data_IF_299552675164
#
_entry.id   IF_299552675164
#
_cell.length_a   1.000
_cell.length_b   1.000
_cell.length_c   1.000
_cell.angle_alpha   90.00
_cell.angle_beta   90.00
_cell.angle_gamma   90.00
#
_symmetry.space_group_name_H-M   'P 1'
#
loop_
_entity.id
_entity.type
_entity.pdbx_description
1 polymer ?
#
# COMPACT_ATOMS: atom_id res chain seq x y z
N UNK A 1 -20.49 3.00 6.68
CA UNK A 1 -21.06 1.96 6.77
C UNK A 1 -21.56 1.22 5.39
N UNK A 2 -21.16 0.15 5.30
CA UNK A 2 -21.11 -0.54 4.17
C UNK A 2 -22.62 -0.56 3.68
N UNK A 3 -22.95 -0.31 2.15
CA UNK A 3 -24.26 -0.53 1.84
C UNK A 3 -24.51 -1.76 1.44
N UNK A 4 -25.69 -2.30 1.23
CA UNK A 4 -26.27 -3.83 1.08
C UNK A 4 -25.95 -4.12 -0.60
N UNK A 5 -25.00 -4.82 -0.96
CA UNK A 5 -25.13 -5.22 -2.58
C UNK A 5 -25.80 -6.32 -2.64
N UNK A 6 -26.33 -5.36 -4.03
CA UNK A 6 -27.36 -6.69 -4.82
C UNK A 6 -27.47 -7.19 -5.12
N UNK A 7 -27.67 -9.15 -5.84
CA UNK A 7 -27.37 -9.69 -6.67
C UNK A 7 -25.55 -9.51 -6.68
N UNK A 8 -24.87 -9.68 -5.34
CA UNK A 8 -23.25 -9.99 -5.16
C UNK A 8 -22.61 -11.21 -4.81
N UNK A 9 -23.66 -12.12 -5.21
CA UNK A 9 -23.16 -13.77 -5.22
C UNK A 9 -23.34 -14.73 -6.26
N UNK A 10 -22.82 -15.26 -6.05
CA UNK A 10 -23.10 -16.61 -7.22
C UNK A 10 -22.57 -18.13 -6.74
N UNK A 11 -23.43 -18.74 -7.05
CA UNK A 11 -22.22 -20.30 -6.91
C UNK A 11 -22.55 -21.39 -8.41
N UNK A 12 -21.13 -21.64 -8.54
CA UNK A 12 -20.99 -22.31 -9.66
C UNK A 12 -19.91 -23.37 -9.66
N UNK A 13 -20.68 -24.90 -9.78
CA UNK A 13 -19.82 -26.19 -9.97
C UNK A 13 -18.72 -26.49 -8.39
N UNK A 14 -19.17 -25.56 -7.24
CA UNK A 14 -18.56 -25.81 -6.49
C UNK A 14 -17.63 -25.05 -5.90
N UNK A 15 -17.72 -23.74 -6.52
CA UNK A 15 -17.08 -22.38 -6.31
C UNK A 15 -17.85 -21.53 -6.51
N UNK A 16 -17.82 -20.57 -5.04
CA UNK A 16 -18.41 -19.12 -5.03
C UNK A 16 -17.57 -17.95 -4.76
N UNK A 17 -18.74 -17.01 -5.59
CA UNK A 17 -18.08 -15.70 -5.54
C UNK A 17 -19.16 -14.59 -5.49
N UNK A 18 -17.98 -13.76 -4.26
CA UNK A 18 -18.67 -12.75 -3.86
C UNK A 18 -18.29 -11.48 -3.80
N UNK A 19 -19.06 -10.12 -4.15
CA UNK A 19 -18.60 -9.08 -4.22
C UNK A 19 -18.61 -8.19 -2.63
N UNK A 20 -17.76 -8.01 -2.14
CA UNK A 20 -18.03 -8.15 -0.66
C UNK A 20 -17.77 -6.13 -0.50
N UNK A 21 -17.19 -5.25 -1.34
CA UNK A 21 -17.13 -4.33 -1.26
C UNK A 21 -16.99 -3.50 -2.94
N UNK A 22 -17.62 -2.20 -3.04
CA UNK A 22 -17.64 -1.59 -3.59
C UNK A 22 -17.61 0.11 -3.71
N UNK A 23 -16.37 1.21 -3.68
CA UNK A 23 -16.76 2.01 -3.63
C UNK A 23 -15.85 2.94 -4.98
N UNK A 24 -16.29 4.22 -5.60
CA UNK A 24 -16.05 5.27 -6.31
C UNK A 24 -15.19 5.98 -5.95
N UNK A 25 -14.55 6.95 -6.92
CA UNK A 25 -14.49 8.59 -6.77
C UNK A 25 -14.87 8.64 -8.01
N UNK A 26 -14.86 9.55 -8.69
CA UNK A 26 -14.96 10.16 -9.95
C UNK A 26 -14.01 9.12 -11.25
N UNK A 27 -13.15 9.52 -11.06
CA UNK A 27 -12.58 8.69 -12.11
C UNK A 27 -11.46 7.48 -11.82
N UNK A 28 -11.63 6.75 -10.29
CA UNK A 28 -11.40 5.17 -10.50
C UNK A 28 -12.70 4.57 -9.35
N UNK A 29 -12.78 3.08 -9.79
CA UNK A 29 -13.57 2.11 -8.98
C UNK A 29 -13.01 1.42 -8.98
N UNK A 30 -12.82 0.68 -7.33
CA UNK A 30 -12.15 -0.10 -6.52
C UNK A 30 -13.54 -1.41 -6.36
N UNK A 31 -13.53 -2.43 -6.49
CA UNK A 31 -14.28 -3.82 -6.28
C UNK A 31 -13.40 -4.27 -5.71
N UNK A 32 -13.93 -5.12 -4.55
CA UNK A 32 -13.10 -5.98 -3.98
C UNK A 32 -14.21 -7.36 -3.59
N UNK A 33 -13.64 -8.31 -3.92
CA UNK A 33 -14.48 -10.07 -3.91
C UNK A 33 -13.71 -10.54 -3.48
N UNK A 34 -14.42 -12.02 -3.06
CA UNK A 34 -13.97 -13.19 -2.91
C UNK A 34 -14.21 -14.38 -3.85
N UNK A 35 -13.26 -15.65 -4.02
CA UNK A 35 -13.58 -16.84 -4.81
C UNK A 35 -13.32 -17.86 -3.37
N UNK A 36 -14.50 -18.51 -3.21
CA UNK A 36 -14.19 -19.73 -2.38
C UNK A 36 -14.39 -20.21 -2.93
N UNK A 37 -13.86 -21.71 -2.68
CA UNK A 37 -13.91 -22.81 -3.97
C UNK A 37 -13.81 -24.50 -2.80
N UNK A 38 -14.10 -25.54 -2.89
CA UNK A 38 -14.49 -26.84 -2.68
C UNK A 38 -12.66 -27.68 -3.39
N UNK A 39 -12.03 -26.47 -4.37
CA UNK A 39 -10.88 -27.06 -4.39
C UNK A 39 -9.85 -26.03 -3.90
N UNK A 40 -8.42 -26.61 -3.55
CA UNK A 40 -7.56 -25.66 -2.83
C UNK A 40 -7.12 -24.84 -3.63
N UNK A 41 -6.69 -22.96 -3.33
CA UNK A 41 -5.83 -22.58 -4.85
C UNK A 41 -4.34 -22.60 -4.34
N UNK A 42 -3.77 -23.94 -3.74
CA UNK A 42 -2.19 -23.77 -3.78
C UNK A 42 -1.70 -23.54 -4.99
N UNK A 43 -1.56 -23.66 -5.59
CA UNK A 43 -0.93 -23.53 -7.13
C UNK A 43 -1.19 -21.84 -7.90
N UNK A 44 -1.79 -20.55 -7.20
CA UNK A 44 -2.24 -19.66 -7.28
C UNK A 44 -0.78 -18.81 -8.28
N UNK A 45 -0.70 -18.05 -8.80
CA UNK A 45 0.27 -17.60 -9.75
C UNK A 45 1.08 -18.44 -10.46
N UNK A 46 1.54 -19.72 -10.46
CA UNK A 46 2.37 -20.19 -11.47
C UNK A 46 1.81 -20.53 -12.61
N UNK A 47 0.67 -21.09 -12.53
CA UNK A 47 -0.06 -21.46 -14.40
C UNK A 47 -1.16 -21.48 -14.00
N UNK A 48 -1.70 -20.87 -12.88
CA UNK A 48 -3.63 -21.03 -13.09
C UNK A 48 -4.25 -20.01 -14.47
N UNK A 49 -4.86 -20.79 -15.07
CA UNK A 49 -5.90 -20.13 -15.95
C UNK A 49 -7.32 -20.00 -15.02
N UNK A 50 -6.61 -18.54 -14.49
CA UNK A 50 -8.24 -17.87 -13.87
C UNK A 50 -7.94 -16.49 -13.78
N UNK A 51 -9.13 -16.16 -14.82
CA UNK A 51 -8.90 -15.12 -15.55
C UNK A 51 -10.25 -14.04 -15.09
N UNK A 52 -9.94 -12.75 -14.18
CA UNK A 52 -10.73 -11.70 -13.73
C UNK A 52 -10.84 -10.93 -14.88
N UNK A 53 -12.01 -10.60 -15.08
CA UNK A 53 -12.73 -8.82 -15.79
C UNK A 53 -13.56 -8.31 -14.97
N UNK A 54 -12.94 -7.19 -14.42
CA UNK A 54 -14.10 -5.65 -13.83
C UNK A 54 -14.69 -5.52 -15.46
N UNK A 55 -15.91 -4.50 -15.17
CA UNK A 55 -16.22 -3.45 -16.30
C UNK A 55 -17.45 -2.42 -15.82
N UNK A 56 -17.40 -1.46 -16.32
CA UNK A 56 -18.96 -0.96 -16.11
C UNK A 56 -18.84 0.36 -17.03
N UNK A 57 -19.85 -0.33 -17.92
CA UNK A 57 -20.20 0.77 -18.97
C UNK A 57 -19.41 0.38 -20.45
N UNK A 58 -19.30 0.67 -21.33
CA UNK A 58 -18.98 0.18 -22.53
C UNK A 58 -17.69 2.46 -22.49
N UNK A 59 -16.40 2.21 -22.16
CA UNK A 59 -15.34 3.03 -21.53
C UNK A 59 -14.10 3.01 -22.52
N UNK A 60 -13.75 4.52 -23.85
CA UNK A 60 -12.61 4.16 -24.06
C UNK A 60 -11.26 4.39 -22.69
N UNK A 61 -9.86 4.72 -23.06
CA UNK A 61 -8.99 5.06 -22.34
C UNK A 61 -9.35 4.42 -21.16
N UNK A 62 -9.33 3.21 -20.84
CA UNK A 62 -9.76 2.37 -19.51
C UNK A 62 -8.24 1.45 -19.13
N UNK A 63 -7.46 2.10 -17.98
CA UNK A 63 -6.81 0.99 -16.99
C UNK A 63 -7.21 0.67 -15.95
N UNK A 64 -6.77 -0.87 -16.18
CA UNK A 64 -6.95 -2.31 -15.15
C UNK A 64 -5.94 -2.37 -13.70
N UNK A 65 -5.77 -1.99 -12.69
CA UNK A 65 -4.84 -2.72 -12.00
C UNK A 65 -5.43 -3.81 -11.10
N UNK A 66 -5.20 -4.86 -10.72
CA UNK A 66 -5.90 -5.72 -9.71
C UNK A 66 -4.80 -6.72 -8.92
N UNK A 67 -4.92 -7.18 -7.43
CA UNK A 67 -4.30 -8.02 -6.63
C UNK A 67 -5.27 -8.96 -6.45
N UNK A 68 -4.48 -9.97 -5.81
CA UNK A 68 -4.86 -11.53 -5.06
C UNK A 68 -4.21 -11.45 -4.13
N UNK A 69 -4.87 -12.61 -2.85
CA UNK A 69 -4.28 -12.53 -1.65
C UNK A 69 -4.85 -13.94 -1.60
N UNK A 70 -4.45 -15.13 -0.82
CA UNK A 70 -4.54 -16.43 -0.54
C UNK A 70 -5.04 -16.45 0.98
N UNK A 71 -5.98 -15.48 1.51
CA UNK A 71 -6.47 -15.59 2.47
C UNK A 71 -6.55 -16.86 3.61
N UNK A 72 -6.81 -17.98 2.71
CA UNK A 72 -7.20 -19.34 3.32
C UNK A 72 -7.09 -20.71 1.87
N UNK A 73 -6.64 -21.65 2.14
CA UNK A 73 -6.16 -22.87 1.63
C UNK A 73 -7.34 -23.13 -0.06
N UNK A 74 -8.49 -22.41 0.12
CA UNK A 74 -9.49 -22.33 -0.40
C UNK A 74 -10.25 -21.35 -0.74
N UNK A 75 -9.73 -20.33 -0.50
CA UNK A 75 -10.33 -18.75 -0.94
C UNK A 75 -9.56 -17.88 -0.77
N UNK A 76 -9.69 -16.93 -2.05
CA UNK A 76 -8.48 -15.91 -2.64
C UNK A 76 -9.62 -14.68 -2.24
N UNK A 77 -9.41 -13.72 -1.52
CA UNK A 77 -9.79 -12.46 -2.28
C UNK A 77 -8.85 -11.40 -2.86
N UNK A 78 -9.87 -11.05 -3.85
CA UNK A 78 -9.39 -10.00 -5.22
C UNK A 78 -9.75 -8.70 -4.99
N UNK A 79 -8.79 -7.54 -5.00
CA UNK A 79 -9.29 -6.19 -5.26
C UNK A 79 -8.50 -5.98 -6.87
N UNK A 80 -9.46 -5.20 -7.58
CA UNK A 80 -9.35 -4.72 -8.93
C UNK A 80 -10.25 -3.45 -9.09
N UNK A 81 -8.77 -2.19 -9.72
CA UNK A 81 -8.91 -1.29 -9.89
C UNK A 81 -9.40 -0.68 -11.02
N UNK A 82 -10.60 -0.12 -11.51
CA UNK A 82 -10.32 0.49 -12.87
C UNK A 82 -10.67 1.73 -13.07
N UNK A 83 -9.69 2.65 -13.72
CA UNK A 83 -9.32 4.10 -14.54
C UNK A 83 -9.98 4.53 -15.61
N UNK A 84 -10.78 5.58 -15.15
CA UNK A 84 -10.94 6.41 -16.42
C UNK A 84 -11.10 7.81 -16.27
N UNK A 85 -9.69 8.65 -17.40
CA UNK A 85 -9.37 9.97 -17.51
C UNK A 85 -10.61 10.84 -17.35
N UNK A 86 -12.27 10.41 -18.02
CA UNK A 86 -13.12 10.80 -18.71
C UNK A 86 -14.27 10.94 -17.52
N UNK A 87 -14.01 10.00 -16.66
CA UNK A 87 -14.95 9.78 -15.55
C UNK A 87 -15.74 8.51 -15.59
N UNK A 88 -16.50 8.30 -14.32
CA UNK A 88 -17.73 7.25 -14.78
C UNK A 88 -18.81 8.12 -14.39
N UNK A 89 -20.30 7.28 -14.61
CA UNK A 89 -21.18 7.81 -14.11
C UNK A 89 -21.81 7.39 -12.67
N UNK A 90 -22.11 8.37 -12.13
CA UNK A 90 -22.94 8.10 -11.21
C UNK A 90 -23.55 6.85 -10.74
N UNK A 91 -24.35 6.42 -11.61
CA UNK A 91 -25.23 5.37 -11.52
C UNK A 91 -25.08 4.68 -12.93
N UNK A 92 -24.87 3.13 -12.77
CA UNK A 92 -25.05 1.94 -13.80
C UNK A 92 -24.79 0.46 -12.73
N UNK A 93 -23.91 -0.22 -13.89
CA UNK A 93 -24.23 -1.65 -13.18
C UNK A 93 -22.84 -2.30 -13.61
N UNK A 94 -21.92 -2.49 -12.42
CA UNK A 94 -20.37 -3.01 -12.59
C UNK A 94 -21.01 -4.65 -13.11
N UNK A 95 -20.17 -5.26 -14.03
CA UNK A 95 -19.84 -7.00 -14.25
C UNK A 95 -18.94 -7.17 -13.91
N UNK A 96 -19.06 -8.29 -13.17
CA UNK A 96 -17.51 -8.95 -12.42
C UNK A 96 -17.77 -10.34 -13.37
N UNK A 97 -16.70 -10.66 -14.14
CA UNK A 97 -16.75 -11.91 -14.38
C UNK A 97 -15.34 -12.41 -14.37
N UNK A 98 -15.62 -14.31 -13.83
CA UNK A 98 -14.75 -14.99 -13.36
C UNK A 98 -14.29 -16.35 -13.91
N UNK A 99 -13.39 -16.16 -14.82
CA UNK A 99 -13.53 -17.82 -15.71
C UNK A 99 -12.27 -18.53 -15.59
N UNK A 100 -12.01 -19.96 -14.37
CA UNK A 100 -11.52 -21.21 -13.95
C UNK A 100 -11.59 -22.03 -14.78
N UNK A 101 -10.82 -22.45 -15.46
CA UNK A 101 -10.70 -23.63 -16.19
C UNK A 101 -10.16 -25.08 -15.21
N UNK A 102 -9.70 -24.68 -14.42
CA UNK A 102 -9.02 -25.87 -13.60
C UNK A 102 -10.54 -26.32 -12.87
N UNK A 103 -11.09 -25.11 -12.34
CA UNK A 103 -12.77 -25.35 -10.98
C UNK A 103 -13.72 -25.35 -12.33
N UNK A 104 -13.99 -25.20 -13.38
CA UNK A 104 -14.91 -25.18 -14.20
C UNK A 104 -15.95 -24.35 -13.89
N UNK A 105 -15.20 -22.95 -13.41
CA UNK A 105 -15.80 -21.46 -13.09
C UNK A 105 -16.52 -20.64 -14.15
N UNK A 106 -17.43 -20.43 -14.71
CA UNK A 106 -17.71 -19.06 -15.69
C UNK A 106 -18.78 -18.20 -15.40
N UNK A 107 -18.57 -17.66 -14.24
CA UNK A 107 -19.77 -16.83 -13.44
C UNK A 107 -19.70 -15.38 -14.14
N UNK A 108 -20.16 -14.84 -14.04
CA UNK A 108 -20.82 -13.06 -14.42
C UNK A 108 -21.60 -12.79 -13.42
N UNK A 109 -21.66 -11.76 -12.56
CA UNK A 109 -22.07 -11.10 -11.38
C UNK A 109 -22.59 -9.70 -12.07
N UNK A 110 -23.50 -9.35 -11.85
CA UNK A 110 -24.02 -8.31 -12.63
C UNK A 110 -24.89 -6.97 -11.44
N UNK A 111 -24.09 -5.98 -10.98
CA UNK A 111 -24.27 -5.72 -9.75
C UNK A 111 -24.51 -3.96 -9.91
N UNK A 112 -26.21 -3.49 -10.05
CA UNK A 112 -27.06 -2.14 -10.07
C UNK A 112 -25.55 -1.48 -9.04
N UNK A 113 -24.88 -0.07 -9.21
CA UNK A 113 -24.36 0.91 -8.55
C UNK A 113 -24.74 2.69 -8.80
N UNK A 114 -24.65 3.02 -7.07
CA UNK A 114 -25.06 4.44 -7.36
C UNK A 114 -23.99 4.93 -6.46
N UNK A 115 -23.68 5.59 -6.45
CA UNK A 115 -21.63 6.51 -6.26
C UNK A 115 -22.15 8.19 -6.48
N UNK A 116 -23.50 8.05 -6.28
CA UNK A 116 -24.00 9.64 -6.08
C UNK A 116 -23.28 10.63 -4.49
N UNK A 117 -22.97 9.54 -3.82
CA UNK A 117 -22.96 10.04 -2.25
C UNK A 117 -21.46 9.55 -2.41
N UNK A 118 -21.14 8.35 -2.50
CA UNK A 118 -19.81 8.59 -2.96
C UNK A 118 -18.94 9.77 -3.51
N UNK A 119 -19.44 9.98 -4.46
CA UNK A 119 -18.59 11.38 -5.45
C UNK A 119 -18.39 12.34 -4.95
N UNK A 120 -19.33 13.01 -3.79
CA UNK A 120 -19.40 13.88 -2.83
C UNK A 120 -18.61 13.81 -1.91
N UNK A 121 -17.98 12.71 -1.32
CA UNK A 121 -16.98 12.41 -0.38
C UNK A 121 -15.82 12.57 -0.89
N UNK A 122 -15.47 13.72 -1.39
CA UNK A 122 -13.98 14.52 -1.77
C UNK A 122 -13.47 14.99 -1.03
N UNK A 123 -12.21 15.31 -0.70
CA UNK A 123 -11.23 16.40 0.21
C UNK A 123 -10.10 17.14 -1.13
N UNK A 124 -10.21 18.11 -1.58
CA UNK A 124 -9.54 18.60 -2.11
C UNK A 124 -8.44 20.23 -1.50
N UNK A 125 -7.13 20.20 -1.54
CA UNK A 125 -6.37 21.10 -0.65
C UNK A 125 -5.49 21.34 -1.76
N UNK A 126 -5.11 22.89 -2.36
CA UNK A 126 -3.97 23.33 -2.86
C UNK A 126 -2.89 23.51 -2.12
N UNK A 127 -1.78 23.10 -2.45
CA UNK A 127 -0.36 22.82 -1.62
C UNK A 127 0.43 23.90 -2.41
N UNK A 128 1.63 24.36 -1.86
CA UNK A 128 2.81 24.97 -2.71
C UNK A 128 3.77 24.70 -1.65
N UNK A 129 4.69 23.80 -2.31
CA UNK A 129 6.22 23.36 -1.93
C UNK A 129 6.71 22.45 -2.97
N UNK A 130 8.61 22.98 -3.06
CA UNK A 130 9.40 22.13 -3.91
C UNK A 130 10.15 20.95 -2.63
N UNK A 131 10.39 20.23 -3.40
CA UNK A 131 11.15 18.71 -2.71
C UNK A 131 12.50 19.49 -2.68
N UNK A 132 13.05 19.48 -1.53
CA UNK A 132 14.43 19.49 -1.67
C UNK A 132 15.36 18.65 -2.17
N UNK A 133 16.26 19.16 -3.24
CA UNK A 133 17.15 18.34 -4.36
C UNK A 133 16.77 18.43 -5.80
N UNK A 134 15.73 18.34 -5.98
CA UNK A 134 14.75 18.21 -7.13
C UNK A 134 13.81 19.64 -7.71
N UNK A 135 13.58 19.32 -8.99
CA UNK A 135 12.61 20.29 -9.42
C UNK A 135 11.32 20.31 -9.71
N UNK A 136 10.90 18.93 -8.65
CA UNK A 136 9.53 18.55 -8.06
C UNK A 136 8.67 19.64 -6.86
N UNK A 137 7.73 19.83 -7.69
CA UNK A 137 6.66 21.02 -7.21
C UNK A 137 5.15 20.29 -6.31
N UNK A 138 5.10 20.14 -5.22
CA UNK A 138 3.94 19.41 -4.93
C UNK A 138 2.77 20.47 -4.83
N UNK A 139 1.69 20.48 -5.46
CA UNK A 139 0.64 21.30 -6.04
C UNK A 139 -0.57 21.09 -5.14
N UNK A 140 -0.89 19.80 -4.75
CA UNK A 140 -2.36 19.10 -4.16
C UNK A 140 -2.39 18.20 -2.97
N UNK A 141 -3.47 18.64 -2.10
CA UNK A 141 -3.42 17.52 -1.61
C UNK A 141 -5.33 16.97 -1.84
N UNK A 142 -5.14 15.45 -2.24
CA UNK A 142 -6.25 14.73 -2.82
C UNK A 142 -6.63 13.67 -1.85
N UNK A 143 -8.12 13.61 -1.28
CA UNK A 143 -8.52 12.39 -0.83
C UNK A 143 -9.83 12.32 -1.21
N UNK A 144 -10.34 10.91 -1.33
CA UNK A 144 -11.36 10.33 -1.57
C UNK A 144 -11.89 8.65 -1.14
N UNK A 145 -13.20 8.81 -1.69
CA UNK A 145 -13.83 7.19 -1.14
C UNK A 145 -12.97 5.97 -1.16
N UNK A 146 -12.32 5.80 -2.44
CA UNK A 146 -11.19 4.78 -2.91
C UNK A 146 -9.81 4.85 -2.08
N UNK A 147 -8.89 6.10 -2.76
CA UNK A 147 -7.60 7.08 -2.12
C UNK A 147 -7.69 7.82 -1.01
N UNK A 148 -5.88 8.15 -1.10
CA UNK A 148 -5.54 9.99 -0.34
C UNK A 148 -4.26 9.75 -0.68
N UNK A 149 -3.58 11.06 -1.86
CA UNK A 149 -2.71 11.22 -2.30
C UNK A 149 -1.86 12.83 -2.22
N UNK A 150 -1.10 12.81 -2.85
CA UNK A 150 -0.07 13.87 -3.31
C UNK A 150 -0.08 14.53 -4.73
N UNK A 151 -0.86 15.44 -5.07
CA UNK A 151 -0.16 15.50 -6.68
C UNK A 151 0.77 16.46 -6.80
N UNK A 152 1.36 16.26 -7.31
CA UNK A 152 3.09 16.64 -8.14
C UNK A 152 3.27 17.21 -9.73
N UNK A 153 4.03 17.80 -9.68
CA UNK A 153 3.88 18.92 -11.32
C UNK A 153 5.43 18.01 -11.54
N UNK A 154 5.47 17.48 -12.84
CA UNK A 154 6.95 17.20 -13.30
C UNK A 154 7.25 18.46 -14.44
N UNK A 155 8.43 18.64 -14.22
CA UNK A 155 9.29 19.54 -15.79
C UNK A 155 9.80 18.56 -16.80
N UNK A 156 8.79 18.40 -18.02
CA UNK A 156 9.52 17.52 -18.94
C UNK A 156 10.39 17.36 -19.26
N UNK A 157 11.72 16.79 -18.99
CA UNK A 157 12.72 16.22 -18.91
C UNK A 157 13.25 14.55 -19.01
N UNK A 158 14.71 14.23 -19.60
CA UNK A 158 15.08 13.22 -20.17
C UNK A 158 15.81 12.22 -18.20
N UNK A 159 16.64 13.34 -17.58
CA UNK A 159 17.30 13.07 -16.34
C UNK A 159 16.87 12.14 -15.33
N UNK A 160 15.51 12.22 -15.14
CA UNK A 160 14.56 12.14 -14.47
C UNK A 160 14.30 11.10 -13.60
N UNK A 161 13.77 9.91 -14.24
CA UNK A 161 13.16 8.49 -14.29
C UNK A 161 13.87 8.54 -12.66
N UNK A 162 15.15 8.07 -13.00
CA UNK A 162 15.79 7.92 -11.64
C UNK A 162 15.86 8.78 -10.49
N UNK A 163 15.18 9.76 -10.45
CA UNK A 163 14.98 10.70 -8.83
C UNK A 163 13.42 10.03 -8.86
N UNK A 164 12.43 9.64 -9.24
CA UNK A 164 10.87 8.86 -8.67
C UNK A 164 11.19 7.35 -8.02
N UNK A 165 11.91 6.89 -8.30
CA UNK A 165 12.19 5.77 -7.24
C UNK A 165 12.79 5.74 -6.23
N UNK A 166 13.85 7.01 -6.28
CA UNK A 166 14.03 7.26 -4.88
C UNK A 166 13.54 8.15 -4.00
N UNK A 167 12.58 8.72 -4.65
CA UNK A 167 11.51 9.79 -3.59
C UNK A 167 10.20 9.10 -3.25
N UNK A 168 10.17 9.34 -1.75
CA UNK A 168 8.92 9.06 -0.97
C UNK A 168 8.32 10.35 -0.12
N UNK A 169 6.73 9.32 -0.05
CA UNK A 169 6.00 10.27 0.86
C UNK A 169 5.24 10.06 1.98
N UNK A 170 5.26 10.48 2.49
CA UNK A 170 4.54 10.63 4.29
C UNK A 170 3.29 11.80 4.74
N UNK A 171 2.47 11.18 4.39
CA UNK A 171 1.33 11.65 4.44
C UNK A 171 0.43 11.51 6.47
N UNK A 172 0.45 12.69 6.95
CA UNK A 172 0.35 12.49 8.67
C UNK A 172 -0.80 13.10 9.07
N UNK A 173 -1.63 12.08 9.75
CA UNK A 173 -3.31 12.46 10.32
C UNK A 173 -3.03 12.06 11.55
N UNK A 174 -3.32 13.00 12.38
CA UNK A 174 -3.31 12.93 14.05
C UNK A 174 -2.46 12.31 14.46
N UNK A 175 -1.17 12.17 13.88
CA UNK A 175 0.33 11.46 14.63
C UNK A 175 0.02 10.44 14.13
N UNK A 176 -0.82 9.31 12.90
CA UNK A 176 -0.23 8.43 11.89
C UNK A 176 0.09 8.70 10.89
N UNK A 177 1.53 8.17 10.21
CA UNK A 177 1.84 8.00 9.53
C UNK A 177 1.38 7.35 8.16
N UNK A 178 0.98 7.72 7.39
CA UNK A 178 0.76 6.65 5.72
C UNK A 178 2.09 6.68 5.01
N UNK A 179 2.57 5.83 3.87
CA UNK A 179 3.22 5.94 3.29
C UNK A 179 2.43 6.17 1.93
N UNK A 180 2.83 7.10 0.97
CA UNK A 180 2.32 7.47 -0.45
C UNK A 180 3.60 7.41 -1.47
N UNK A 181 3.39 6.13 -1.90
CA UNK A 181 4.55 5.38 -2.58
C UNK A 181 4.04 4.38 -3.99
N UNK A 182 2.76 4.93 -4.38
CA UNK A 182 2.21 4.07 -5.55
C UNK A 182 2.05 5.36 -6.13
N UNK A 183 2.85 5.73 -7.23
CA UNK A 183 2.99 6.84 -7.89
C UNK A 183 2.50 6.77 -9.75
N UNK A 184 1.05 7.21 -9.40
CA UNK A 184 0.83 6.98 -10.82
C UNK A 184 1.00 8.75 -11.78
N UNK A 185 1.26 8.18 -13.26
CA UNK A 185 1.61 9.44 -14.05
C UNK A 185 0.28 9.70 -15.15
N UNK A 186 0.11 11.03 -15.33
CA UNK A 186 -1.30 11.31 -16.02
C UNK A 186 -0.91 12.84 -17.26
N UNK A 187 -0.79 12.53 -18.35
CA UNK A 187 -0.49 14.22 -19.30
C UNK A 187 -1.59 15.21 -18.74
N UNK A 188 -0.85 16.25 -18.81
CA UNK A 188 -1.36 17.98 -19.05
C UNK A 188 -0.41 18.52 -19.80
N UNK A 189 -1.54 19.82 -19.87
CA UNK A 189 -0.60 20.80 -20.66
C UNK A 189 0.67 21.14 -20.53
N UNK A 190 1.64 20.57 -21.20
CA UNK A 190 3.29 21.17 -21.14
C UNK A 190 4.04 20.75 -20.44
N UNK A 191 3.42 20.02 -18.72
CA UNK A 191 3.91 19.27 -17.93
C UNK A 191 3.32 18.13 -17.86
N UNK A 192 3.83 16.74 -16.80
CA UNK A 192 3.04 15.62 -16.44
C UNK A 192 2.77 15.96 -15.21
N UNK A 193 1.60 15.18 -14.66
CA UNK A 193 1.08 15.40 -13.72
C UNK A 193 1.14 14.28 -12.87
N UNK A 194 1.18 13.68 -11.44
CA UNK A 194 2.15 12.55 -11.27
C UNK A 194 1.14 12.84 -9.81
N UNK A 195 0.54 11.61 -9.05
CA UNK A 195 0.01 11.46 -7.95
C UNK A 195 1.01 10.53 -7.15
N UNK A 196 1.36 10.92 -6.18
CA UNK A 196 2.07 9.62 -5.14
C UNK A 196 0.59 9.50 -3.79
N UNK A 197 0.19 8.30 -3.89
CA UNK A 197 -0.82 7.63 -3.61
C UNK A 197 -0.73 6.49 -2.20
N UNK A 198 -1.32 6.69 -0.84
CA UNK A 198 -1.33 6.26 0.09
C UNK A 198 -2.94 5.09 0.15
N UNK A 199 -2.91 3.74 -0.58
CA UNK A 199 -3.81 2.95 -0.71
C UNK A 199 -4.56 3.10 0.84
N UNK A 200 -4.24 2.71 1.86
CA UNK A 200 -4.81 1.90 3.35
C UNK A 200 -5.27 3.69 3.75
N UNK A 201 -5.46 5.07 3.22
CA UNK A 201 -5.94 6.38 3.66
C UNK A 201 -7.24 6.47 2.83
N UNK A 202 -8.12 6.75 2.93
CA UNK A 202 -9.54 7.21 2.52
C UNK A 202 -10.14 8.93 3.18
N UNK A 203 -11.23 9.34 2.39
CA UNK A 203 -11.97 9.87 2.96
C UNK A 203 -12.26 10.46 4.40
N UNK A 204 -13.09 8.67 4.83
CA UNK A 204 -13.75 8.55 5.83
C UNK A 204 -12.73 8.56 7.06
N UNK A 205 -11.00 8.77 7.07
CA UNK A 205 -10.32 8.42 7.88
C UNK A 205 -9.87 10.26 7.93
N UNK A 206 -10.38 11.14 6.97
CA UNK A 206 -9.50 12.49 6.69
C UNK A 206 -10.36 13.31 7.09
N UNK A 207 -11.93 13.47 6.67
CA UNK A 207 -13.08 14.86 6.82
C UNK A 207 -12.72 15.09 8.25
N UNK A 208 -13.15 14.15 9.67
CA UNK A 208 -12.57 14.47 10.80
C UNK A 208 -11.41 14.39 11.84
N UNK A 209 -10.20 14.42 10.87
CA UNK A 209 -8.98 14.58 11.71
C UNK A 209 -9.05 16.06 11.84
N UNK A 210 -7.72 16.38 12.87
CA UNK A 210 -7.91 17.44 13.37
C UNK A 210 -6.29 18.60 12.75
N UNK A 211 -5.68 17.44 12.34
CA UNK A 211 -4.51 17.97 11.64
C UNK A 211 -3.99 16.91 10.65
N UNK A 212 -3.22 17.08 9.51
CA UNK A 212 -3.10 16.97 8.48
C UNK A 212 -1.60 17.72 8.25
N UNK A 213 -0.75 16.77 7.45
CA UNK A 213 0.57 17.56 7.19
C UNK A 213 1.08 16.20 5.96
N UNK A 214 1.90 16.88 5.15
CA UNK A 214 2.57 15.81 4.50
C UNK A 214 4.47 16.60 4.03
N UNK A 215 4.96 15.27 4.05
CA UNK A 215 6.73 15.61 3.98
C UNK A 215 6.88 14.61 3.11
N UNK A 216 8.08 15.01 2.03
CA UNK A 216 8.11 14.30 0.98
C UNK A 216 9.90 13.43 1.97
N UNK A 217 10.66 12.79 1.41
CA UNK A 217 12.06 12.01 1.61
C UNK A 217 12.43 11.53 0.22
N UNK A 218 13.82 12.12 0.29
CA UNK A 218 14.91 11.42 -1.07
C UNK A 218 15.98 10.69 -0.85
N UNK A 219 16.07 9.40 -0.90
CA UNK A 219 17.48 9.04 -1.29
C UNK A 219 18.19 9.49 -2.30
N UNK A 220 19.51 10.16 -1.90
CA UNK A 220 20.31 10.72 -2.50
C UNK A 220 21.63 9.76 -3.27
N UNK A 221 21.49 8.68 -2.64
CA UNK A 221 22.22 7.24 -3.52
C UNK A 221 22.23 7.46 -4.80
N UNK A 222 23.50 7.69 -5.64
CA UNK A 222 22.84 7.06 -7.02
C UNK A 222 23.28 5.70 -7.61
N UNK A 223 22.68 5.67 -8.26
CA UNK A 223 22.64 3.79 -9.10
C UNK A 223 24.18 3.37 -8.83
N UNK A 224 24.97 3.55 -8.91
CA UNK A 224 26.17 2.86 -8.95
C UNK A 224 26.35 2.63 -7.67
N UNK A 225 25.80 3.23 -6.64
CA UNK A 225 25.48 3.13 -4.91
C UNK A 225 24.80 2.02 -4.49
N UNK A 226 23.24 2.42 -5.23
CA UNK A 226 21.80 1.30 -4.75
C UNK A 226 22.60 -0.18 -5.35
N UNK A 227 23.24 -0.13 -6.87
CA UNK A 227 23.50 -1.36 -6.84
C UNK A 227 24.24 -2.02 -6.25
N UNK A 228 25.11 -1.74 -5.35
CA UNK A 228 26.40 -2.20 -4.42
C UNK A 228 25.36 -2.76 -3.81
N UNK A 229 24.38 -1.83 -3.39
CA UNK A 229 23.14 -2.89 -2.18
C UNK A 229 22.32 -3.95 -2.93
N UNK A 230 22.02 -3.93 -4.37
CA UNK A 230 21.74 -4.48 -4.74
C UNK A 230 22.38 -6.00 -5.76
N UNK A 231 23.53 -5.63 -5.92
CA UNK A 231 24.35 -6.88 -6.65
C UNK A 231 25.08 -7.58 -5.19
N UNK A 232 25.07 -7.29 -4.03
CA UNK A 232 25.35 -8.04 -2.78
C UNK A 232 23.95 -8.45 -1.92
N UNK A 233 22.63 -8.05 -2.96
CA UNK A 233 21.11 -8.57 -2.51
C UNK A 233 20.67 -10.34 -1.97
N UNK A 234 21.42 -10.88 -1.24
CA UNK A 234 20.53 -12.36 -0.77
C UNK A 234 19.66 -11.36 0.18
N UNK A 235 18.52 -11.85 -0.04
CA UNK A 235 17.13 -11.04 0.14
C UNK A 235 17.15 -11.93 1.88
N UNK A 236 18.26 -12.80 2.10
CA UNK A 236 18.24 -13.44 3.58
C UNK A 236 18.76 -12.44 4.31
N UNK A 237 19.89 -11.44 3.24
CA UNK A 237 20.76 -10.66 4.31
C UNK A 237 19.85 -9.10 4.75
N UNK A 238 18.67 -8.77 4.47
CA UNK A 238 17.58 -8.01 4.69
C UNK A 238 16.57 -8.62 5.72
N UNK A 239 16.65 -10.36 6.34
CA UNK A 239 15.88 -10.65 7.00
C UNK A 239 16.42 -9.74 8.17
N UNK A 240 15.71 -8.86 9.20
CA UNK A 240 16.17 -8.50 10.61
C UNK A 240 15.78 -10.07 11.29
N UNK A 241 14.92 -10.88 11.30
CA UNK A 241 14.72 -12.64 11.74
C UNK A 241 13.39 -12.79 11.54
N UNK A 242 12.49 -14.15 12.39
CA UNK A 242 11.46 -14.53 12.57
C UNK A 242 10.56 -13.84 13.47
N UNK A 243 9.50 -13.55 13.40
CA UNK A 243 8.43 -12.92 14.06
C UNK A 243 8.41 -14.16 15.39
N UNK A 244 8.04 -13.54 16.57
CA UNK A 244 7.62 -14.55 17.27
C UNK A 244 6.45 -15.85 17.14
N UNK A 245 6.69 -16.89 17.05
CA UNK A 245 5.65 -17.64 16.83
C UNK A 245 5.05 -18.62 18.20
N UNK A 246 4.73 -17.84 19.15
CA UNK A 246 4.18 -18.10 19.89
C UNK A 246 3.23 -17.60 19.70
N UNK A 247 1.51 -17.10 20.30
CA UNK A 247 0.79 -16.19 20.39
C UNK A 247 1.07 -14.98 20.97
N UNK A 248 1.99 -14.92 22.36
CA UNK A 248 2.56 -14.12 22.97
C UNK A 248 3.87 -14.22 23.29
N UNK A 249 4.53 -13.40 22.63
CA UNK A 249 6.17 -13.13 22.47
C UNK A 249 6.75 -12.18 22.37
N UNK A 250 8.11 -11.83 23.10
CA UNK A 250 8.97 -10.95 22.28
C UNK A 250 10.30 -11.38 21.43
N UNK A 251 10.60 -10.43 20.42
CA UNK A 251 12.10 -10.40 20.24
C UNK A 251 12.68 -9.46 19.48
N UNK A 252 13.93 -9.01 19.74
CA UNK A 252 14.87 -8.07 20.10
C UNK A 252 15.91 -8.08 19.23
N UNK A 253 15.58 -7.03 17.83
CA UNK A 253 17.21 -7.21 16.93
C UNK A 253 18.04 -5.72 17.25
N UNK A 254 19.18 -5.62 17.05
CA UNK A 254 19.88 -4.60 17.16
C UNK A 254 20.34 -4.44 15.58
N UNK A 255 20.21 -3.54 15.27
CA UNK A 255 21.01 -2.48 13.71
C UNK A 255 21.92 -1.44 14.17
N UNK A 256 23.39 -1.38 13.32
CA UNK A 256 24.10 -0.70 13.29
C UNK A 256 23.98 0.56 11.99
N UNK A 257 24.48 1.51 11.84
CA UNK A 257 24.32 2.70 11.44
C UNK A 257 25.95 2.69 10.57
N UNK A 258 25.88 3.37 9.93
CA UNK A 258 27.25 3.20 9.28
C UNK A 258 28.42 4.39 9.95
N UNK A 259 27.30 5.42 10.80
CA UNK A 259 28.32 7.01 11.41
C UNK A 259 28.40 5.62 12.97
N UNK A 260 28.15 4.53 13.22
CA UNK A 260 28.18 3.53 14.34
C UNK A 260 27.65 3.53 15.63
N UNK A 261 26.46 4.70 15.47
CA UNK A 261 25.58 4.54 16.31
C UNK A 261 24.46 3.39 16.33
N UNK A 262 23.96 2.95 17.30
CA UNK A 262 22.95 1.50 17.48
C UNK A 262 21.71 1.55 17.27
N UNK A 263 20.68 1.36 16.33
CA UNK A 263 19.70 1.31 16.38
C UNK A 263 18.75 -0.36 17.06
N UNK A 264 17.55 -0.11 17.55
CA UNK A 264 16.57 -1.29 17.71
C UNK A 264 16.00 -1.22 17.62
N UNK A 265 15.40 -2.53 17.28
CA UNK A 265 13.83 -3.38 16.83
C UNK A 265 13.45 -3.95 17.73
N UNK A 266 12.89 -3.45 18.74
CA UNK A 266 11.74 -4.73 19.51
C UNK A 266 10.40 -4.82 18.82
N UNK A 267 10.26 -6.43 18.84
CA UNK A 267 8.80 -6.98 18.35
C UNK A 267 8.25 -7.78 19.67
N UNK A 268 6.89 -7.56 19.97
CA UNK A 268 5.81 -7.98 20.94
C UNK A 268 4.67 -8.37 20.16
N UNK A 269 4.63 -9.73 19.60
CA UNK A 269 3.16 -10.36 19.72
C UNK A 269 2.27 -10.64 20.62
N UNK A 270 1.34 -10.02 20.69
CA UNK A 270 0.34 -10.20 21.43
C UNK A 270 -1.40 -10.94 20.90
N UNK A 271 -1.15 -11.78 20.81
CA UNK A 271 -2.14 -12.83 19.59
C UNK A 271 -1.77 -12.69 17.90
N UNK A 272 -2.88 -11.90 17.60
CA UNK A 272 -3.29 -12.15 15.76
C UNK A 272 -2.39 -10.11 15.93
N UNK A 273 -1.68 -9.74 16.31
CA UNK A 273 -1.37 -8.16 16.55
C UNK A 273 0.17 -8.35 16.87
N UNK A 274 0.73 -7.36 16.22
CA UNK A 274 2.59 -7.37 16.33
C UNK A 274 2.64 -6.13 16.61
N UNK A 275 3.37 -5.35 17.54
CA UNK A 275 3.90 -3.78 17.51
C UNK A 275 5.22 -3.79 17.54
N UNK A 276 6.29 -3.46 16.18
CA UNK A 276 7.32 -3.27 15.98
C UNK A 276 8.05 -1.78 16.41
N UNK A 277 8.64 -1.67 17.81
CA UNK A 277 8.88 -0.61 17.94
C UNK A 277 10.46 -0.23 17.81
N UNK A 278 10.97 0.78 16.82
CA UNK A 278 11.87 1.37 15.89
C UNK A 278 12.21 2.63 16.71
N UNK A 279 13.62 2.27 17.40
CA UNK A 279 14.06 3.28 18.41
C UNK A 279 15.63 3.77 18.03
N UNK A 280 16.34 4.86 18.27
CA UNK A 280 17.77 5.10 17.80
C UNK A 280 18.46 6.80 18.27
N UNK A 281 19.55 6.85 18.25
CA UNK A 281 20.34 8.12 18.95
C UNK A 281 19.27 9.13 18.01
N UNK A 282 18.71 8.88 17.14
CA UNK A 282 17.40 10.74 16.47
C UNK A 282 16.06 9.85 15.88
N UNK A 283 15.51 11.04 15.83
CA UNK A 283 14.33 11.03 15.63
C UNK A 283 13.85 10.82 13.89
N UNK A 284 14.90 10.70 13.40
CA UNK A 284 15.31 10.79 11.84
C UNK A 284 15.84 9.01 11.93
N UNK A 285 16.24 8.48 12.14
CA UNK A 285 16.90 7.55 11.95
C UNK A 285 15.82 6.82 12.47
N UNK A 286 14.77 6.25 13.54
CA UNK A 286 14.24 5.66 14.16
C UNK A 286 12.46 6.14 13.00
N UNK A 287 12.52 7.05 12.64
CA UNK A 287 11.72 7.15 11.72
C UNK A 287 11.87 6.40 10.28
N UNK A 288 13.07 6.37 9.28
CA UNK A 288 13.59 5.53 8.46
C UNK A 288 13.59 4.02 8.99
N UNK A 289 13.70 3.60 9.90
CA UNK A 289 13.49 2.29 10.55
C UNK A 289 12.12 1.56 10.11
N UNK A 290 11.48 2.76 11.27
CA UNK A 290 10.04 2.32 11.10
C UNK A 290 9.16 1.82 9.52
N UNK A 291 9.42 3.07 8.75
CA UNK A 291 8.85 3.25 7.55
C UNK A 291 9.50 2.08 6.36
N UNK A 292 10.83 1.85 6.27
CA UNK A 292 11.54 0.61 5.27
C UNK A 292 11.05 -0.64 6.40
N UNK A 293 10.91 -1.24 7.64
CA UNK A 293 11.01 -2.27 7.80
C UNK A 293 9.50 -2.37 7.40
N UNK A 294 9.39 -4.00 7.05
CA UNK A 294 8.20 -4.77 6.89
C UNK A 294 7.96 -6.27 7.33
N UNK A 295 6.93 -6.72 6.78
CA UNK A 295 6.54 -7.94 7.17
C UNK A 295 6.42 -9.00 6.32
N UNK A 296 6.90 -10.12 6.11
CA UNK A 296 6.44 -11.29 5.19
C UNK A 296 5.88 -12.16 5.72
N UNK A 297 5.19 -13.29 4.70
CA UNK A 297 4.95 -14.50 5.18
C UNK A 297 5.32 -15.53 4.23
N UNK A 298 6.18 -16.25 5.17
CA UNK A 298 7.14 -17.44 4.38
C UNK A 298 6.47 -18.56 4.54
N UNK A 299 6.79 -19.52 3.68
CA UNK A 299 6.47 -20.78 3.62
C UNK A 299 7.49 -21.74 4.67
N UNK A 300 7.49 -23.16 4.14
CA UNK A 300 8.02 -24.43 5.16
C UNK A 300 9.44 -24.28 4.68
N UNK A 301 10.21 -23.90 3.96
CA UNK A 301 11.36 -23.43 3.15
C UNK A 301 12.07 -22.11 3.45
N UNK A 302 10.47 -21.15 4.04
CA UNK A 302 11.70 -19.79 4.19
C UNK A 302 11.40 -18.89 3.07
N UNK A 303 10.03 -19.50 1.92
CA UNK A 303 10.32 -18.71 0.71
C UNK A 303 9.01 -18.17 1.01
N UNK A 304 9.20 -16.64 0.27
CA UNK A 304 8.52 -15.95 1.19
C UNK A 304 7.03 -15.10 -0.39
N UNK A 305 5.84 -15.34 0.22
CA UNK A 305 4.78 -15.70 -0.73
C UNK A 305 3.38 -14.50 -0.22
N UNK A 306 3.79 -13.76 0.53
CA UNK A 306 2.65 -12.96 0.67
C UNK A 306 2.99 -11.53 1.57
N UNK A 307 2.69 -10.54 1.97
CA UNK A 307 3.04 -9.47 2.26
C UNK A 307 2.62 -8.79 3.38
N UNK A 308 2.57 -8.44 4.58
CA UNK A 308 2.14 -7.72 5.83
C UNK A 308 1.16 -6.25 5.32
N UNK A 309 0.42 -5.81 4.88
CA UNK A 309 0.05 -4.99 4.42
C UNK A 309 -0.41 -4.00 5.21
N UNK A 310 -1.11 -4.18 6.28
CA UNK A 310 -2.10 -4.30 6.79
C UNK A 310 -0.96 -3.10 8.43
N UNK A 311 -0.64 -1.80 7.77
CA UNK A 311 0.66 -1.51 8.55
C UNK A 311 0.25 0.21 8.73
N UNK A 312 0.26 0.29 10.23
CA UNK A 312 -0.23 1.58 10.66
C UNK A 312 1.08 1.58 11.55
N UNK A 313 1.99 3.20 11.19
CA UNK A 313 3.05 3.89 11.45
C UNK A 313 2.51 4.89 12.56
N UNK A 314 3.35 5.34 14.05
CA UNK A 314 3.06 6.50 14.39
C UNK A 314 4.65 6.28 15.67
N UNK A 315 4.42 7.95 16.14
CA UNK A 315 5.64 8.29 16.94
C UNK A 315 5.14 7.84 18.21
N UNK A 316 5.97 7.07 19.36
CA UNK A 316 5.42 7.18 20.78
C UNK A 316 5.45 8.67 21.79
N UNK A 317 4.69 8.88 22.23
CA UNK A 317 4.15 10.11 22.85
C UNK A 317 5.48 9.89 24.32
N UNK A 318 6.02 8.70 24.67
CA UNK A 318 6.19 8.64 25.75
C UNK A 318 8.32 8.35 26.18
N UNK A 319 8.74 7.70 25.09
CA UNK A 319 10.06 7.51 24.66
C UNK A 319 10.54 8.41 23.76
N UNK A 320 11.64 8.97 23.80
CA UNK A 320 11.67 9.75 22.60
C UNK A 320 12.88 9.14 21.67
N UNK A 321 12.69 9.73 20.25
CA UNK A 321 13.28 8.80 19.16
C UNK A 321 12.58 7.55 19.13
N UNK A 322 11.59 7.21 19.17
CA UNK A 322 10.62 5.84 19.21
C UNK A 322 9.26 5.75 17.88
N UNK A 323 9.12 4.94 17.29
CA UNK A 323 8.31 5.15 16.11
C UNK A 323 7.89 3.81 16.72
N UNK A 324 6.39 3.67 16.45
CA UNK A 324 5.89 1.98 16.45
C UNK A 324 5.24 1.74 14.92
N UNK A 325 5.21 1.01 14.63
CA UNK A 325 4.60 0.36 13.50
C UNK A 325 3.72 -1.27 14.06
N UNK A 326 2.18 -0.98 13.96
CA UNK A 326 0.97 -1.78 14.34
C UNK A 326 1.02 -2.56 13.25
N UNK A 327 1.33 -3.88 13.19
CA UNK A 327 0.27 -4.90 12.45
C UNK A 327 -0.55 -5.70 13.01
N UNK A 328 -2.22 -5.78 12.32
CA UNK A 328 -3.24 -6.34 12.77
C UNK A 328 -3.64 -7.38 12.13
N UNK A 329 -4.60 -8.18 12.66
CA UNK A 329 -5.05 -9.11 11.97
C UNK A 329 -4.20 -10.65 11.42
N UNK A 330 -2.96 -10.35 11.91
CA UNK A 330 -1.33 -11.33 11.17
C UNK A 330 -1.73 -13.19 11.71
N UNK A 331 -1.86 -13.71 10.50
CA UNK A 331 -2.03 -15.43 10.50
C UNK A 331 -1.41 -16.18 11.75
N UNK A 332 -2.38 -16.78 12.57
CA UNK A 332 -1.43 -17.78 13.74
C UNK A 332 -0.72 -18.40 13.23
N UNK A 333 -1.12 -19.46 12.27
CA UNK A 333 -0.14 -20.53 11.88
C UNK A 333 0.46 -20.53 10.41
N UNK A 334 0.87 -19.12 10.30
CA UNK A 334 1.93 -18.79 9.45
C UNK A 334 3.33 -18.12 10.11
N UNK A 335 4.38 -18.81 9.61
CA UNK A 335 5.57 -18.16 9.77
C UNK A 335 5.92 -16.66 8.97
N UNK A 336 6.23 -15.76 9.79
CA UNK A 336 6.44 -14.19 9.41
C UNK A 336 7.74 -13.84 9.71
N UNK A 337 8.26 -13.14 8.97
CA UNK A 337 9.40 -12.85 9.04
C UNK A 337 9.36 -11.30 8.82
N UNK A 338 10.33 -10.41 9.73
CA UNK A 338 10.52 -8.80 9.28
C UNK A 338 12.34 -9.20 8.44
N UNK A 339 11.48 -7.79 7.43
CA UNK A 339 12.47 -7.34 6.67
C UNK A 339 12.52 -5.90 6.72
N UNK A 340 13.77 -5.59 6.76
CA UNK A 340 14.02 -3.96 7.01
C UNK A 340 15.03 -3.42 5.30
N UNK A 341 14.79 -2.79 4.20
CA UNK A 341 15.69 -2.27 3.65
C UNK A 341 17.12 -1.72 4.30
N UNK A 342 18.31 -2.24 3.98
CA UNK A 342 19.84 -1.57 4.17
C UNK A 342 20.05 -0.58 3.96
N UNK A 343 19.39 -0.30 2.63
CA UNK A 343 19.98 1.37 2.40
C UNK A 343 19.84 2.51 3.04
N UNK A 344 19.19 2.11 4.31
CA UNK A 344 18.66 2.99 5.54
C UNK A 344 19.75 3.47 6.71
N UNK A 345 20.46 2.56 6.28
CA UNK A 345 22.12 2.19 7.36
C UNK A 345 22.99 3.60 7.15
N UNK A 346 22.60 4.00 5.42
CA UNK A 346 23.11 5.03 5.04
C UNK A 346 22.31 6.42 5.33
N UNK A 347 22.13 7.11 6.53
CA UNK A 347 20.93 7.66 7.16
C UNK A 347 21.63 9.07 6.27
N UNK A 348 22.31 9.37 5.99
CA UNK A 348 22.79 10.58 5.47
C UNK A 348 22.71 10.80 4.21
N UNK A 349 22.44 10.00 3.63
CA UNK A 349 21.93 9.79 1.90
C UNK A 349 19.97 10.34 2.31
N UNK A 350 19.81 10.26 3.56
CA UNK A 350 18.28 10.20 3.37
C UNK A 350 18.17 12.05 3.20
N UNK A 351 17.37 12.57 2.48
CA UNK A 351 17.35 13.46 2.42
C UNK A 351 15.40 14.24 3.04
N UNK A 352 15.15 14.16 4.30
CA UNK A 352 13.88 15.10 4.43
C UNK A 352 13.73 16.39 4.13
N UNK A 353 12.23 16.79 3.26
CA UNK A 353 11.71 17.89 2.87
C UNK A 353 11.17 18.61 4.09
N UNK A 354 10.71 19.85 3.80
CA UNK A 354 9.69 20.45 4.94
C UNK A 354 8.45 19.85 4.79
N UNK A 355 7.77 20.24 6.42
CA UNK A 355 6.61 19.55 7.02
C UNK A 355 5.76 20.88 6.01
N UNK A 356 4.08 20.47 5.45
CA UNK A 356 3.58 21.16 4.36
C UNK A 356 2.23 20.62 5.05
N UNK A 357 1.73 21.70 5.80
CA UNK A 357 0.60 21.38 6.56
C UNK A 357 -0.82 21.94 5.89
N UNK A 358 -1.20 20.47 5.60
CA UNK A 358 -2.88 20.48 4.78
C UNK A 358 -3.82 21.06 5.74
N UNK A 359 -4.16 20.40 6.95
CA UNK A 359 -4.66 21.29 8.07
C UNK A 359 -3.96 21.15 9.32
#
# INVERSE_FOLDING_TARGET
MSKELKNNVIEQNGNKLTVNKICASKNKVKVCFTIESNKSFKHFGMHGGLEVNVFMGDLENRHTRSSAHLTQDNKIEYEVEINNENGFAETGVIRVDVVDGYRNLNASLKIPVNFKEDFQDNYTQDLSGAIKGTDIEIKQFVSNRVETGVVLLWPDNEKFIENIDNSNFLINVDGKIYLANNIDDFEADNNRNMIATAEDLTYDQIKDSNSISVMNYYNSMTDEELNKYYEDFDTKDNILGEVPKTENGETDFLIKFNDKTEGKIKVIKENDNIKIYCSSDSDKKSMLMAMNTFGLYCDENNDAYDSIDNKVIYKDKKVDNQYIIELNNVEKDKTAVLLMEKTILEDDKFVFGNEIKVK
#
